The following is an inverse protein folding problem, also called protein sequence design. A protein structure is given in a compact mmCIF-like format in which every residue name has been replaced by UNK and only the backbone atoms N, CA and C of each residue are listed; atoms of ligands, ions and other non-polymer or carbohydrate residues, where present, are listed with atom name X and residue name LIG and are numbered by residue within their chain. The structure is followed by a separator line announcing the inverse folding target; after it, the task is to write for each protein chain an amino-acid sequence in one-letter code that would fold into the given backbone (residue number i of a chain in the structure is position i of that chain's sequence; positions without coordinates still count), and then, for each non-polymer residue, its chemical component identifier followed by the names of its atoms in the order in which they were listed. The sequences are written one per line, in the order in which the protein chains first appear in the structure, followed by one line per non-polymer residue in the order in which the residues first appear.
data_IF_612875534577
#
_entry.id   IF_612875534577
#
_cell.length_a   1.000
_cell.length_b   1.000
_cell.length_c   1.000
_cell.angle_alpha   90.00
_cell.angle_beta   90.00
_cell.angle_gamma   90.00
#
_symmetry.space_group_name_H-M   'P 1'
#
loop_
_entity.id
_entity.type
_entity.pdbx_description
1 polymer ?
#
# COMPACT_ATOMS: atom_id res chain seq x y z
N UNK A 1 23.04 -0.96 -10.55
CA UNK A 1 22.01 -0.60 -10.06
C UNK A 1 21.96 -2.03 -8.53
N UNK A 2 21.43 -1.24 -7.62
CA UNK A 2 21.31 -2.34 -6.23
C UNK A 2 20.12 -2.52 -6.13
N UNK A 3 19.72 -3.50 -5.37
CA UNK A 3 17.74 -3.99 -5.02
C UNK A 3 17.74 -3.00 -4.23
N UNK A 4 18.05 -1.78 -3.71
CA UNK A 4 18.20 -0.67 -3.37
C UNK A 4 18.00 0.69 -3.53
N UNK A 5 18.26 0.76 -5.25
CA UNK A 5 17.92 1.64 -5.96
C UNK A 5 17.07 2.25 -6.65
N UNK A 6 17.09 3.62 -6.08
CA UNK A 6 16.00 4.39 -6.12
C UNK A 6 16.20 5.78 -7.26
N UNK A 7 17.27 5.92 -7.48
CA UNK A 7 18.01 6.96 -8.14
C UNK A 7 16.55 7.24 -9.79
N UNK A 8 15.93 6.50 -9.95
CA UNK A 8 14.79 6.72 -10.66
C UNK A 8 13.56 7.75 -10.26
N UNK A 9 13.51 7.64 -8.65
CA UNK A 9 12.63 8.10 -8.00
C UNK A 9 12.76 9.68 -7.63
N UNK A 10 11.77 10.57 -7.25
CA UNK A 10 11.91 12.26 -6.76
C UNK A 10 12.51 11.72 -5.33
N UNK A 11 13.42 12.41 -4.60
CA UNK A 11 14.21 12.41 -3.67
C UNK A 11 12.92 12.76 -2.94
N UNK A 12 12.11 13.88 -2.90
CA UNK A 12 11.11 14.04 -1.73
C UNK A 12 10.53 12.95 -1.21
N UNK A 13 9.88 11.63 -2.19
CA UNK A 13 9.36 10.58 -1.59
C UNK A 13 10.25 9.75 -0.90
N UNK A 14 11.54 9.37 -1.55
CA UNK A 14 12.65 8.85 -0.93
C UNK A 14 12.92 8.79 0.30
N UNK A 15 12.99 10.46 0.66
CA UNK A 15 13.82 10.95 1.77
C UNK A 15 12.65 10.89 2.76
N UNK A 16 11.21 10.51 3.02
CA UNK A 16 10.21 10.39 3.77
C UNK A 16 10.15 9.31 4.27
N UNK A 17 10.07 8.93 5.86
CA UNK A 17 10.02 8.06 6.26
C UNK A 17 9.14 7.24 6.13
N UNK A 18 8.73 5.84 5.57
CA UNK A 18 7.89 5.33 5.39
C UNK A 18 6.59 4.98 6.69
N UNK A 19 5.66 5.82 6.57
CA UNK A 19 4.24 5.56 7.41
C UNK A 19 2.85 5.80 6.47
N UNK A 20 2.06 5.11 7.21
CA UNK A 20 0.38 5.32 7.17
C UNK A 20 -0.02 6.88 7.86
N UNK A 21 -0.80 7.28 6.98
CA UNK A 21 -1.50 8.84 7.63
C UNK A 21 -2.76 8.17 8.70
N UNK A 22 -2.72 8.89 9.56
CA UNK A 22 -3.77 9.09 10.43
C UNK A 22 -5.23 8.41 10.12
N UNK A 23 -5.63 7.57 10.04
CA UNK A 23 -7.46 8.12 9.60
C UNK A 23 -8.38 7.96 10.54
N UNK A 24 -9.16 9.23 10.24
CA UNK A 24 -10.62 9.75 11.07
C UNK A 24 -11.22 8.34 11.21
N UNK A 25 -11.74 7.92 12.57
CA UNK A 25 -12.67 6.68 12.57
C UNK A 25 -14.07 6.97 12.74
N UNK A 26 -14.45 8.32 12.48
CA UNK A 26 -16.24 8.80 12.26
C UNK A 26 -16.18 8.95 10.82
N UNK A 27 -15.54 9.19 10.09
CA UNK A 27 -14.96 8.86 8.67
C UNK A 27 -15.30 7.56 8.14
N UNK A 28 -14.27 6.96 8.57
CA UNK A 28 -14.24 5.27 8.39
C UNK A 28 -15.72 5.08 8.30
N UNK A 29 -16.41 4.97 9.64
CA UNK A 29 -17.91 4.44 10.31
C UNK A 29 -18.75 4.73 9.14
N UNK A 30 -18.58 6.26 8.43
CA UNK A 30 -19.91 6.49 7.53
C UNK A 30 -19.55 5.96 6.33
N UNK A 31 -18.33 5.29 5.82
CA UNK A 31 -17.92 4.23 4.43
C UNK A 31 -19.23 3.32 4.22
N UNK A 32 -20.03 3.18 3.47
CA UNK A 32 -20.49 1.79 2.87
C UNK A 32 -19.50 1.30 2.47
N UNK A 33 -19.39 -0.23 3.19
CA UNK A 33 -18.40 -1.17 3.23
C UNK A 33 -18.54 -2.22 1.90
N UNK A 34 -19.69 -2.28 1.62
CA UNK A 34 -20.45 -2.99 0.26
C UNK A 34 -19.53 -3.02 -0.97
N UNK A 35 -19.32 -0.96 -1.13
CA UNK A 35 -18.55 -0.96 -2.18
C UNK A 35 -16.98 -1.27 -2.60
N UNK A 36 -16.60 -2.26 -1.58
CA UNK A 36 -15.43 -3.01 -1.60
C UNK A 36 -15.82 -4.19 -1.53
N UNK A 37 -16.43 -5.07 -1.67
CA UNK A 37 -17.22 -6.01 -2.03
C UNK A 37 -16.18 -6.95 -3.12
N UNK A 38 -15.54 -8.00 -2.98
CA UNK A 38 -14.84 -8.94 -4.51
C UNK A 38 -13.37 -7.92 -4.29
N UNK A 39 -12.96 -7.03 -3.59
CA UNK A 39 -11.35 -6.24 -3.32
C UNK A 39 -10.49 -7.04 -3.46
N UNK A 40 -10.28 -7.90 -2.24
CA UNK A 40 -9.19 -9.16 -2.11
C UNK A 40 -9.32 -9.82 -3.29
N UNK A 41 -7.60 -9.95 -3.41
CA UNK A 41 -7.51 -10.74 -4.48
C UNK A 41 -5.56 -11.12 -3.99
N UNK A 42 -5.45 -12.14 -4.49
CA UNK A 42 -4.07 -13.00 -4.63
C UNK A 42 -3.87 -13.31 -5.72
N UNK A 43 -2.65 -13.16 -6.21
CA UNK A 43 -2.06 -14.09 -7.53
C UNK A 43 -1.85 -15.25 -7.50
N UNK A 44 -2.56 -16.26 -8.09
CA UNK A 44 -2.65 -17.95 -7.87
C UNK A 44 -1.11 -18.50 -7.81
N UNK A 45 -0.67 -17.32 -9.17
CA UNK A 45 0.95 -17.75 -9.42
C UNK A 45 2.10 -17.00 -8.30
N UNK A 46 1.59 -16.64 -7.35
CA UNK A 46 2.57 -15.85 -6.33
C UNK A 46 2.94 -17.13 -5.82
N UNK A 47 4.12 -18.07 -5.84
CA UNK A 47 4.85 -18.83 -5.44
C UNK A 47 5.56 -18.80 -4.27
N UNK A 48 5.36 -18.27 -3.01
CA UNK A 48 6.60 -17.83 -2.03
C UNK A 48 7.31 -18.97 -2.11
N UNK A 49 8.99 -19.29 -2.28
CA UNK A 49 9.22 -20.19 -2.03
C UNK A 49 10.17 -19.55 -0.69
N UNK A 50 9.95 -20.31 1.25
CA UNK A 50 10.33 -19.99 2.05
C UNK A 50 11.79 -20.80 2.04
#
# INVERSE_FOLDING_TARGET
KSRKDVSNFDREFTSEAPKLTPTDKLFIMNLDQCEFSGFSYVNPEFVVTV
#
